data_IF_340839726209
#
_entry.id   IF_340839726209
#
_cell.length_a   1.000
_cell.length_b   1.000
_cell.length_c   1.000
_cell.angle_alpha   90.00
_cell.angle_beta   90.00
_cell.angle_gamma   90.00
#
_symmetry.space_group_name_H-M   'P 1'
#
loop_
_entity.id
_entity.type
_entity.pdbx_description
1 polymer ?
#
# COMPACT_ATOMS: atom_id res chain seq x y z
N UNK A 1 -21.39 22.22 -11.18
CA UNK A 1 -21.21 21.28 -10.41
C UNK A 1 -20.62 20.18 -11.00
N UNK A 2 -19.54 20.26 -11.05
CA UNK A 2 -18.60 19.15 -11.55
C UNK A 2 -18.96 17.59 -10.78
N UNK A 3 -19.49 16.89 -11.82
CA UNK A 3 -19.85 15.41 -10.90
C UNK A 3 -18.00 14.50 -10.72
N UNK A 4 -17.67 14.82 -9.60
CA UNK A 4 -16.50 14.33 -9.67
C UNK A 4 -16.58 12.51 -9.97
N UNK A 5 -17.61 12.11 -10.54
CA UNK A 5 -17.43 10.51 -10.73
C UNK A 5 -16.24 9.49 -10.60
N UNK A 6 -16.29 8.72 -9.81
CA UNK A 6 -14.93 8.53 -9.63
C UNK A 6 -15.48 6.75 -10.38
N UNK A 7 -14.57 6.52 -11.22
CA UNK A 7 -14.64 5.05 -11.73
C UNK A 7 -13.61 4.15 -11.37
N UNK A 8 -14.07 2.96 -11.38
CA UNK A 8 -13.27 1.73 -10.36
C UNK A 8 -12.91 0.88 -11.88
N UNK A 9 -11.88 0.21 -11.72
CA UNK A 9 -10.99 -0.60 -12.39
C UNK A 9 -11.10 -1.88 -11.27
N UNK A 10 -11.60 -3.02 -11.66
CA UNK A 10 -11.86 -3.98 -10.85
C UNK A 10 -11.18 -5.29 -11.76
N UNK A 11 -10.20 -5.97 -11.37
CA UNK A 11 -9.54 -7.16 -12.17
C UNK A 11 -10.17 -8.59 -11.49
N UNK A 12 -10.95 -9.16 -11.93
CA UNK A 12 -10.94 -10.09 -11.97
C UNK A 12 -10.89 -11.22 -12.61
N UNK A 13 -10.24 -12.28 -12.43
CA UNK A 13 -9.87 -13.47 -13.12
C UNK A 13 -9.21 -13.31 -14.51
N UNK A 14 -8.67 -12.03 -14.28
CA UNK A 14 -7.73 -11.89 -15.86
C UNK A 14 -8.54 -10.72 -16.85
N UNK A 15 -9.64 -10.56 -16.13
CA UNK A 15 -10.51 -9.53 -16.88
C UNK A 15 -10.82 -8.47 -16.26
N UNK A 16 -10.35 -7.42 -16.74
CA UNK A 16 -11.11 -5.99 -16.05
C UNK A 16 -12.40 -5.31 -16.47
N UNK A 17 -12.60 -4.75 -15.76
CA UNK A 17 -14.36 -4.53 -15.72
C UNK A 17 -14.19 -3.19 -14.96
N UNK A 18 -15.28 -2.45 -15.39
CA UNK A 18 -15.20 -1.21 -14.76
C UNK A 18 -16.29 -1.08 -14.20
N UNK A 19 -16.47 0.02 -13.20
CA UNK A 19 -17.41 0.65 -12.60
C UNK A 19 -17.67 1.60 -12.08
N UNK A 20 -18.79 2.53 -11.58
CA UNK A 20 -18.63 3.82 -11.41
C UNK A 20 -19.60 3.77 -9.83
N UNK A 21 -18.67 4.25 -8.96
CA UNK A 21 -19.00 4.57 -7.70
C UNK A 21 -20.51 5.41 -7.34
N UNK A 22 -21.86 4.56 -6.70
CA UNK A 22 -22.41 5.65 -6.37
C UNK A 22 -22.45 6.55 -5.52
N UNK A 23 -23.24 7.75 -5.50
CA UNK A 23 -23.53 8.17 -3.93
C UNK A 23 -23.02 8.13 -2.80
N UNK A 24 -22.86 8.05 -1.68
CA UNK A 24 -23.07 7.44 -0.86
C UNK A 24 -22.37 5.74 -0.36
N UNK A 25 -21.95 5.19 -1.61
CA UNK A 25 -21.58 4.20 -1.61
C UNK A 25 -20.00 4.06 -1.51
N UNK A 26 -18.86 3.19 -0.87
CA UNK A 26 -17.60 2.96 -1.04
C UNK A 26 -17.04 2.44 -1.84
N UNK A 27 -15.93 2.49 -2.31
CA UNK A 27 -15.33 1.74 -3.74
C UNK A 27 -15.54 0.67 -3.29
N UNK A 28 -15.01 -0.52 -1.96
CA UNK A 28 -14.98 -1.81 -2.21
C UNK A 28 -15.91 -2.01 -2.04
N UNK A 29 -17.46 -1.27 -1.56
CA UNK A 29 -18.54 -2.05 -2.43
C UNK A 29 -19.07 -1.62 -3.79
N UNK A 30 -18.29 -0.56 -4.19
CA UNK A 30 -18.67 -0.27 -5.68
C UNK A 30 -18.16 -1.61 -6.54
N UNK A 31 -17.08 -2.20 -6.14
CA UNK A 31 -15.90 -2.77 -6.58
C UNK A 31 -16.70 -4.09 -6.44
N UNK A 32 -17.10 -4.49 -5.50
CA UNK A 32 -17.57 -5.95 -5.27
C UNK A 32 -19.26 -5.70 -6.37
N UNK A 33 -20.04 -4.65 -5.98
CA UNK A 33 -21.02 -4.70 -7.29
C UNK A 33 -20.76 -4.96 -8.45
N UNK A 34 -19.43 -4.23 -9.58
CA UNK A 34 -19.33 -4.37 -10.26
C UNK A 34 -18.84 -5.63 -10.59
N UNK A 35 -18.43 -6.48 -9.94
CA UNK A 35 -18.12 -8.69 -10.18
C UNK A 35 -18.84 -9.11 -9.99
N UNK A 36 -19.68 -8.49 -9.24
CA UNK A 36 -21.21 -9.39 -9.22
C UNK A 36 -22.02 -9.09 -10.11
N UNK A 37 -22.04 -8.25 -11.27
CA UNK A 37 -22.54 -8.17 -12.49
C UNK A 37 -22.49 -8.56 -13.07
N UNK A 38 -23.68 -9.00 -13.70
CA UNK A 38 -23.49 -9.86 -14.90
C UNK A 38 -23.48 -9.38 -16.61
N UNK A 39 -23.69 -7.84 -15.85
CA UNK A 39 -23.68 -6.65 -17.13
C UNK A 39 -22.00 -5.92 -17.22
N UNK A 40 -21.21 -6.18 -16.39
CA UNK A 40 -20.17 -5.51 -16.21
C UNK A 40 -19.12 -4.89 -17.59
N UNK A 41 -19.51 -3.80 -17.92
CA UNK A 41 -18.37 -3.59 -19.12
C UNK A 41 -16.83 -3.71 -19.13
N UNK A 42 -16.15 -4.63 -20.07
CA UNK A 42 -14.51 -4.66 -19.77
C UNK A 42 -14.18 -2.61 -19.83
N UNK A 43 -13.18 -2.63 -19.09
CA UNK A 43 -12.45 -1.79 -18.26
C UNK A 43 -11.87 -0.81 -20.17
N UNK A 44 -12.41 0.41 -20.51
CA UNK A 44 -11.97 1.17 -21.67
C UNK A 44 -10.22 1.18 -21.51
N UNK A 45 -10.08 1.57 -22.61
CA UNK A 45 -8.24 1.71 -23.07
C UNK A 45 -8.12 2.77 -22.76
N UNK A 46 -8.72 3.75 -23.29
CA UNK A 46 -8.46 5.27 -22.86
C UNK A 46 -9.67 6.12 -22.19
N UNK A 47 -9.80 6.03 -20.71
CA UNK A 47 -10.34 7.32 -19.79
C UNK A 47 -10.30 8.64 -19.81
N UNK A 48 -10.54 9.44 -20.61
CA UNK A 48 -10.25 10.59 -21.28
C UNK A 48 -10.99 11.29 -19.90
N UNK A 49 -10.61 12.14 -19.20
CA UNK A 49 -11.03 13.09 -18.04
C UNK A 49 -10.25 12.46 -17.03
N UNK A 50 -10.51 13.35 -15.57
CA UNK A 50 -9.96 13.03 -14.43
C UNK A 50 -10.94 11.78 -13.56
N UNK A 51 -9.94 10.59 -14.11
CA UNK A 51 -10.13 9.43 -13.98
C UNK A 51 -9.17 9.08 -12.57
N UNK A 52 -10.26 8.80 -11.40
CA UNK A 52 -9.02 8.58 -10.17
C UNK A 52 -9.18 6.83 -10.47
N UNK A 53 -8.75 6.25 -11.26
CA UNK A 53 -8.77 4.72 -11.34
C UNK A 53 -8.38 3.97 -9.79
N UNK A 54 -9.40 3.31 -9.44
CA UNK A 54 -9.20 2.66 -8.16
C UNK A 54 -9.14 1.19 -8.90
N UNK A 55 -8.26 0.40 -8.44
CA UNK A 55 -8.20 -0.74 -8.25
C UNK A 55 -8.41 -1.81 -7.60
N UNK A 56 -9.42 -2.67 -7.87
CA UNK A 56 -9.66 -3.66 -6.73
C UNK A 56 -9.35 -4.78 -7.29
N UNK A 57 -9.04 -5.86 -6.82
CA UNK A 57 -8.45 -7.21 -7.22
C UNK A 57 -8.96 -8.00 -6.33
N UNK A 58 -10.19 -8.66 -6.98
CA UNK A 58 -10.82 -9.96 -6.61
C UNK A 58 -9.90 -11.56 -6.90
N UNK A 59 -8.39 -11.23 -7.71
CA UNK A 59 -7.46 -12.37 -7.90
C UNK A 59 -7.30 -13.16 -6.37
N UNK A 60 -8.13 -14.56 -6.27
CA UNK A 60 -7.71 -15.12 -5.54
C UNK A 60 -6.37 -15.77 -5.20
N UNK A 61 -5.56 -15.69 -5.96
CA UNK A 61 -4.24 -15.56 -6.49
C UNK A 61 -3.06 -15.17 -5.55
N UNK A 62 -3.85 -13.66 -5.20
CA UNK A 62 -2.64 -12.29 -4.65
C UNK A 62 -3.47 -12.58 -2.99
N UNK A 63 -2.54 -13.09 -2.26
CA UNK A 63 -2.92 -13.13 -0.69
C UNK A 63 -1.92 -12.37 -0.22
N UNK A 64 -2.05 -11.78 1.23
CA UNK A 64 -1.39 -11.15 2.53
C UNK A 64 -0.79 -11.87 3.49
N UNK A 65 -0.14 -12.55 3.80
CA UNK A 65 0.02 -13.52 5.09
C UNK A 65 1.41 -12.75 5.98
N UNK A 66 1.02 -13.06 7.68
CA UNK A 66 1.98 -12.33 8.21
C UNK A 66 3.52 -12.73 7.76
N UNK A 67 4.56 -12.41 8.14
CA UNK A 67 6.22 -12.42 7.58
C UNK A 67 6.47 -13.62 8.85
N UNK A 68 7.69 -14.06 8.36
CA UNK A 68 7.64 -15.42 9.09
C UNK A 68 9.86 -14.86 8.86
N UNK A 69 10.61 -15.49 9.77
CA UNK A 69 11.68 -15.56 9.98
C UNK A 69 12.09 -16.49 8.45
N UNK A 70 11.44 -17.49 7.76
CA UNK A 70 11.84 -18.54 6.57
C UNK A 70 11.48 -17.40 5.51
N UNK A 71 11.43 -15.70 5.51
CA UNK A 71 11.30 -14.68 4.13
C UNK A 71 12.16 -13.92 4.49
N UNK A 72 13.02 -13.93 5.60
CA UNK A 72 14.06 -12.96 5.41
C UNK A 72 15.56 -13.04 4.46
N UNK A 73 15.10 -14.63 3.73
CA UNK A 73 16.07 -14.21 2.63
C UNK A 73 15.94 -13.72 1.73
N UNK A 74 14.24 -13.72 1.43
CA UNK A 74 13.66 -12.98 -0.12
C UNK A 74 14.00 -11.39 0.20
N UNK A 75 13.73 -10.95 1.64
CA UNK A 75 13.57 -10.10 1.98
C UNK A 75 14.97 -9.58 1.97
N UNK A 76 15.73 -9.91 2.32
CA UNK A 76 17.18 -9.72 2.13
C UNK A 76 17.89 -9.60 0.51
N UNK A 77 17.08 -10.58 0.04
CA UNK A 77 17.95 -10.13 -1.80
C UNK A 77 17.14 -8.84 -2.24
N UNK A 78 16.21 -8.60 -1.99
CA UNK A 78 15.29 -7.37 -2.19
C UNK A 78 15.73 -6.26 -1.84
N UNK A 79 15.99 -6.32 -0.76
CA UNK A 79 16.02 -4.82 0.06
C UNK A 79 18.07 -4.51 -0.62
N UNK A 80 18.95 -5.75 -1.24
CA UNK A 80 20.01 -5.24 -2.42
C UNK A 80 20.07 -4.90 -3.57
N UNK A 81 18.58 -4.96 -3.98
CA UNK A 81 18.55 -4.12 -5.16
C UNK A 81 18.38 -3.01 -5.70
N UNK A 82 18.98 -2.38 -6.34
CA UNK A 82 19.08 -1.41 -6.66
C UNK A 82 17.67 -0.25 -6.89
N UNK A 83 16.70 -0.98 -7.23
CA UNK A 83 15.00 -0.77 -6.80
C UNK A 83 14.24 -0.42 -5.42
N UNK A 84 15.38 -1.35 -4.76
CA UNK A 84 14.64 -0.84 -3.45
C UNK A 84 16.15 -0.09 -2.41
N UNK A 85 17.04 -0.28 -3.10
CA UNK A 85 17.90 0.17 -1.80
C UNK A 85 17.85 1.61 -1.66
N UNK A 86 17.43 2.10 -2.93
CA UNK A 86 17.89 3.73 -3.07
C UNK A 86 16.45 4.75 -2.13
N UNK A 87 15.65 3.90 -2.09
CA UNK A 87 14.41 4.29 -0.77
C UNK A 87 14.35 4.09 0.14
N UNK A 88 15.08 3.44 0.93
CA UNK A 88 15.70 2.94 2.30
C UNK A 88 17.09 2.67 2.49
N UNK A 89 17.86 4.17 1.76
CA UNK A 89 19.57 3.89 2.18
C UNK A 89 19.97 4.42 3.26
N UNK A 90 19.16 5.02 4.08
CA UNK A 90 19.25 5.39 5.85
C UNK A 90 19.45 4.27 6.52
N UNK A 91 18.97 3.30 6.45
CA UNK A 91 18.66 1.73 6.80
C UNK A 91 20.22 1.15 6.56
N UNK A 92 21.22 1.58 5.80
CA UNK A 92 22.53 1.26 5.54
C UNK A 92 22.05 -0.34 4.83
N UNK A 93 23.70 -1.06 4.11
CA UNK A 93 23.53 -1.82 3.81
C UNK A 93 22.78 -3.38 4.28
N UNK A 94 21.77 -3.91 3.72
CA UNK A 94 21.32 -5.07 4.96
C UNK A 94 22.37 -6.41 4.45
N UNK A 95 22.19 -6.87 6.03
CA UNK A 95 22.67 -7.79 6.13
C UNK A 95 21.47 -8.96 6.59
N UNK A 96 22.35 -10.50 6.59
CA UNK A 96 21.44 -11.32 7.83
C UNK A 96 20.95 -10.60 9.17
N UNK A 97 22.03 -10.71 9.86
CA UNK A 97 22.07 -10.05 11.11
C UNK A 97 21.04 -8.75 11.57
N UNK A 98 21.28 -7.89 10.48
CA UNK A 98 20.34 -6.77 10.27
C UNK A 98 19.28 -6.73 9.85
N UNK A 99 18.80 -7.54 9.50
CA UNK A 99 17.34 -7.77 9.13
C UNK A 99 16.78 -8.83 10.29
N UNK A 100 17.52 -9.47 10.83
CA UNK A 100 16.87 -10.39 11.89
C UNK A 100 16.83 -9.45 13.45
N UNK A 101 18.01 -8.49 13.44
CA UNK A 101 17.79 -7.84 14.52
C UNK A 101 16.23 -6.20 14.51
N UNK A 102 16.49 -5.83 13.25
CA UNK A 102 15.04 -4.90 12.88
C UNK A 102 14.04 -6.07 12.69
N UNK A 103 14.33 -6.83 11.88
CA UNK A 103 12.41 -7.51 11.79
C UNK A 103 12.00 -8.72 12.68
N UNK A 104 12.68 -9.06 13.04
CA UNK A 104 13.19 -10.15 14.51
C UNK A 104 11.87 -10.16 15.44
N UNK A 105 11.87 -8.64 15.84
CA UNK A 105 10.80 -8.11 17.16
C UNK A 105 9.78 -8.09 16.47
N UNK A 106 9.90 -7.37 15.29
CA UNK A 106 8.65 -7.25 14.38
C UNK A 106 7.51 -8.77 13.91
N UNK A 107 8.18 -9.11 13.80
CA UNK A 107 7.31 -11.27 13.30
C UNK A 107 7.29 -11.38 14.76
N UNK A 108 7.67 -11.62 15.87
CA UNK A 108 7.39 -11.81 17.15
C UNK A 108 6.35 -11.21 17.73
N UNK A 109 6.13 -10.26 17.13
CA UNK A 109 5.13 -9.15 17.59
C UNK A 109 5.46 -8.63 18.57
N UNK A 110 6.70 -8.60 19.11
CA UNK A 110 7.17 -7.24 20.47
C UNK A 110 7.54 -6.21 20.20
N UNK A 111 7.29 -5.83 18.81
CA UNK A 111 6.88 -4.50 18.22
C UNK A 111 5.58 -3.74 17.77
N UNK A 112 5.35 -2.67 18.20
CA UNK A 112 4.01 -2.29 17.39
C UNK A 112 3.80 -2.59 15.97
N UNK A 113 5.32 -2.57 15.14
CA UNK A 113 5.18 -2.76 13.56
C UNK A 113 4.88 -4.00 13.30
N UNK A 114 3.83 -4.07 12.63
CA UNK A 114 3.78 -5.62 12.03
C UNK A 114 4.19 -5.82 10.61
N UNK A 115 4.70 -6.85 10.17
CA UNK A 115 5.39 -7.46 8.78
C UNK A 115 4.48 -8.33 8.37
N UNK A 116 4.36 -7.85 6.80
CA UNK A 116 3.18 -8.45 5.42
C UNK A 116 3.99 -9.10 4.65
N UNK A 117 4.06 -10.83 4.24
CA UNK A 117 4.80 -10.98 2.47
C UNK A 117 3.14 -10.92 2.08
N UNK A 118 3.42 -10.44 0.65
CA UNK A 118 2.12 -9.89 -0.64
C UNK A 118 2.85 -11.23 -1.58
N UNK A 119 2.09 -12.49 -1.62
CA UNK A 119 2.30 -13.85 -2.44
C UNK A 119 1.04 -13.63 -3.94
N UNK A 120 1.60 -13.78 -5.06
CA UNK A 120 0.97 -14.38 -6.05
C UNK A 120 1.36 -15.38 -6.50
N UNK A 121 0.15 -16.55 -6.48
CA UNK A 121 0.05 -18.02 -6.76
C UNK A 121 1.00 -18.97 -5.42
N UNK A 122 1.52 -17.88 -4.52
CA UNK A 122 2.07 -19.24 -3.57
C UNK A 122 3.48 -18.40 -3.73
N UNK A 123 4.06 -17.54 -4.23
CA UNK A 123 5.05 -16.99 -4.53
C UNK A 123 5.37 -15.70 -3.83
N UNK A 124 6.53 -15.28 -3.27
CA UNK A 124 6.52 -14.50 -2.46
C UNK A 124 7.10 -12.82 -3.36
N UNK A 125 6.13 -12.07 -3.31
CA UNK A 125 6.49 -10.74 -4.12
C UNK A 125 6.62 -9.60 -4.25
N UNK A 126 7.13 -9.51 -2.76
CA UNK A 126 7.20 -7.81 -1.82
C UNK A 126 6.67 -8.05 -0.51
N UNK A 127 6.51 -7.22 0.17
CA UNK A 127 6.39 -6.91 1.75
C UNK A 127 5.29 -5.64 2.27
N UNK A 128 5.29 -5.77 3.00
CA UNK A 128 4.39 -4.28 3.49
C UNK A 128 4.20 -4.38 4.95
N UNK A 129 4.78 -3.20 5.47
CA UNK A 129 4.53 -3.19 7.22
C UNK A 129 3.79 -2.11 7.44
N UNK A 130 2.95 -2.03 8.73
CA UNK A 130 2.07 -1.44 9.12
C UNK A 130 2.16 -1.04 10.46
N UNK A 131 1.76 -0.09 11.08
CA UNK A 131 2.26 0.69 12.56
C UNK A 131 1.00 1.86 12.77
N UNK A 132 0.69 1.99 14.21
CA UNK A 132 -0.12 3.28 14.44
C UNK A 132 0.20 4.27 14.78
N UNK A 133 0.60 5.67 13.97
CA UNK A 133 1.72 6.40 14.39
C UNK A 133 2.31 7.02 15.50
N UNK A 134 0.77 7.12 16.46
CA UNK A 134 1.12 6.99 17.88
C UNK A 134 1.73 6.23 18.31
N UNK A 135 2.26 5.15 17.99
CA UNK A 135 2.81 4.54 18.83
C UNK A 135 4.66 5.14 18.24
N UNK A 136 5.26 5.70 17.76
CA UNK A 136 6.08 6.43 17.12
C UNK A 136 5.99 7.85 17.49
N UNK A 137 5.99 8.70 18.51
CA UNK A 137 6.18 9.93 19.65
C UNK A 137 6.78 11.49 17.96
N UNK A 138 7.74 10.56 18.11
CA UNK A 138 9.00 11.73 17.18
C UNK A 138 8.07 11.89 15.85
N UNK A 139 7.65 10.25 14.95
CA UNK A 139 7.48 10.61 13.84
C UNK A 139 5.55 11.36 13.81
N UNK A 140 5.27 11.18 15.14
CA UNK A 140 3.90 11.79 15.14
C UNK A 140 3.57 13.07 15.16
N UNK A 141 4.63 13.71 15.25
CA UNK A 141 4.96 15.37 15.36
C UNK A 141 4.97 15.77 14.16
N UNK A 142 5.95 15.19 12.94
CA UNK A 142 5.77 15.21 11.71
C UNK A 142 4.64 15.02 10.63
N UNK A 143 3.28 13.82 11.50
CA UNK A 143 2.69 13.32 10.43
C UNK A 143 0.99 14.19 10.65
N UNK A 144 0.14 14.25 10.07
CA UNK A 144 -0.98 15.39 9.86
C UNK A 144 -1.76 14.27 10.91
N UNK A 145 -1.89 13.31 11.12
CA UNK A 145 -2.82 12.50 11.84
C UNK A 145 -2.05 11.16 12.62
N UNK A 146 -1.71 11.44 14.07
CA UNK A 146 -1.26 10.66 15.27
C UNK A 146 -2.35 8.92 14.97
N UNK A 147 -3.62 9.23 15.16
CA UNK A 147 -4.42 7.99 14.87
C UNK A 147 -4.34 7.08 13.37
N UNK A 148 -4.21 7.81 12.07
CA UNK A 148 -3.24 6.84 11.04
C UNK A 148 -2.45 5.64 11.16
N UNK A 149 -2.36 4.81 10.82
CA UNK A 149 -1.95 3.90 10.49
C UNK A 149 -0.93 3.99 9.06
N UNK A 150 0.18 4.21 9.34
CA UNK A 150 1.31 4.22 8.46
C UNK A 150 1.28 2.65 8.13
N UNK A 151 1.58 3.11 6.65
CA UNK A 151 2.31 1.97 5.58
C UNK A 151 3.67 1.99 5.03
N UNK A 152 4.39 0.68 5.19
CA UNK A 152 5.24 0.76 4.40
C UNK A 152 5.56 -0.33 3.29
N UNK A 153 5.80 -0.33 2.24
CA UNK A 153 5.83 -1.51 1.23
C UNK A 153 7.13 -1.77 0.20
N UNK A 154 7.57 -2.48 -0.61
CA UNK A 154 8.23 -2.62 -1.52
C UNK A 154 7.56 -3.82 -2.20
N UNK A 155 7.76 -4.14 -3.35
CA UNK A 155 7.89 -5.25 -4.52
C UNK A 155 8.88 -5.33 -4.68
N UNK A 156 9.19 -7.16 -4.79
CA UNK A 156 10.52 -7.59 -5.81
C UNK A 156 10.75 -6.91 -7.10
N UNK A 157 11.42 -6.51 -7.39
CA UNK A 157 12.38 -6.07 -9.10
C UNK A 157 11.53 -6.27 -10.54
N UNK A 158 11.25 -7.26 -10.43
CA UNK A 158 10.75 -8.23 -11.08
C UNK A 158 9.60 -8.16 -11.23
N UNK A 159 8.64 -7.93 -9.92
CA UNK A 159 7.41 -7.90 -9.91
C UNK A 159 6.88 -6.49 -10.44
N UNK A 160 7.82 -5.29 -10.58
CA UNK A 160 7.35 -3.79 -10.78
C UNK A 160 6.97 -3.72 -11.74
N UNK A 161 6.03 -2.73 -12.12
CA UNK A 161 5.38 -2.15 -13.31
C UNK A 161 4.78 -2.94 -14.20
N UNK A 162 4.12 -3.96 -13.45
CA UNK A 162 2.84 -4.67 -13.87
C UNK A 162 1.20 -5.02 -13.32
N UNK A 163 1.18 -3.03 -12.64
CA UNK A 163 0.10 -2.86 -12.43
C UNK A 163 -0.30 -3.30 -10.36
N UNK A 164 0.91 -4.40 -9.86
CA UNK A 164 0.61 -5.01 -8.63
C UNK A 164 0.32 -4.44 -7.72
N UNK A 165 1.33 -3.03 -7.52
CA UNK A 165 1.36 -2.34 -6.55
C UNK A 165 0.03 -2.14 -5.73
N UNK A 166 -0.81 -1.57 -6.56
CA UNK A 166 -2.29 -1.16 -5.84
C UNK A 166 -2.76 -2.16 -5.56
N UNK A 167 -3.01 -3.27 -5.78
CA UNK A 167 -2.95 -4.99 -6.03
C UNK A 167 -3.14 -5.29 -4.34
N UNK A 168 -1.60 -4.95 -4.10
CA UNK A 168 -0.84 -5.50 -2.83
C UNK A 168 -1.66 -4.58 -2.06
N UNK A 169 -1.20 -3.43 -1.94
CA UNK A 169 -2.15 -2.46 -0.83
C UNK A 169 -3.58 -2.86 -0.82
N UNK A 170 -4.63 -3.26 -1.55
CA UNK A 170 -5.39 -3.76 -1.39
C UNK A 170 -5.83 -4.89 -0.70
N UNK A 171 -5.43 -5.70 -0.87
CA UNK A 171 -5.44 -7.11 -0.16
C UNK A 171 -4.54 -6.92 1.28
N UNK A 172 -3.68 -6.14 1.74
CA UNK A 172 -3.32 -5.63 2.83
C UNK A 172 -4.10 -5.32 3.33
N UNK A 173 -5.04 -4.32 3.58
CA UNK A 173 -5.92 -3.29 3.51
C UNK A 173 -7.40 -4.04 4.00
N UNK A 174 -7.42 -5.00 3.35
CA UNK A 174 -8.86 -5.89 3.18
C UNK A 174 -8.42 -6.88 4.59
N UNK A 175 -7.40 -7.56 4.14
CA UNK A 175 -6.74 -8.71 5.11
C UNK A 175 -6.37 -7.97 6.85
N UNK A 176 -6.36 -6.39 6.96
CA UNK A 176 -5.70 -6.15 7.93
C UNK A 176 -6.89 -5.11 8.91
N UNK A 177 -7.86 -4.97 8.12
CA UNK A 177 -8.81 -4.07 8.20
C UNK A 177 -9.24 -4.60 9.93
N UNK A 178 -9.36 -5.58 10.33
CA UNK A 178 -9.90 -6.11 11.86
C UNK A 178 -9.02 -5.22 12.53
N UNK A 179 -7.40 -5.64 12.73
CA UNK A 179 -6.73 -5.30 13.52
C UNK A 179 -7.14 -3.64 13.82
N UNK A 180 -7.22 -2.83 13.19
CA UNK A 180 -7.49 -1.40 12.91
C UNK A 180 -8.94 -0.84 12.83
N UNK A 181 -9.96 -1.32 14.09
CA UNK A 181 -11.74 -1.23 13.81
C UNK A 181 -11.67 0.01 13.75
N UNK A 182 -10.81 1.41 14.29
CA UNK A 182 -11.14 2.44 14.84
C UNK A 182 -10.47 3.23 13.84
N UNK A 183 -9.35 3.05 12.91
CA UNK A 183 -8.83 3.30 11.59
C UNK A 183 -9.72 4.25 11.03
N UNK A 184 -9.28 5.46 11.05
CA UNK A 184 -9.96 6.46 10.01
C UNK A 184 -9.37 6.45 9.01
N UNK A 185 -8.24 6.37 8.93
CA UNK A 185 -6.68 6.75 8.14
C UNK A 185 -5.92 6.14 7.65
N UNK A 186 -5.39 5.67 6.26
CA UNK A 186 -4.64 5.23 6.48
C UNK A 186 -2.87 5.80 5.98
N UNK A 187 -1.84 5.73 6.28
CA UNK A 187 -1.14 7.00 5.62
C UNK A 187 -0.06 6.24 5.07
N UNK A 188 0.75 6.82 4.17
CA UNK A 188 2.24 6.38 3.67
C UNK A 188 2.67 7.76 3.03
N UNK A 189 4.09 7.56 3.13
CA UNK A 189 5.03 8.72 3.10
C UNK A 189 5.98 8.68 2.49
N UNK A 190 5.78 8.01 0.75
CA UNK A 190 6.95 8.46 -0.32
C UNK A 190 7.50 9.49 0.04
N UNK A 191 9.20 9.57 -0.49
CA UNK A 191 10.20 10.38 -0.88
C UNK A 191 9.59 10.71 -2.29
N UNK A 192 9.71 12.15 -2.38
CA UNK A 192 9.09 12.87 -3.33
C UNK A 192 9.72 12.77 -4.65
N UNK A 193 10.62 12.24 -4.68
CA UNK A 193 11.35 11.82 -6.17
C UNK A 193 10.31 10.22 -6.38
N UNK A 194 10.03 9.50 -6.01
CA UNK A 194 9.24 8.35 -5.75
C UNK A 194 8.68 8.53 -6.79
N UNK A 195 8.39 8.89 -7.99
CA UNK A 195 6.84 9.13 -8.53
C UNK A 195 6.28 7.99 -8.90
N UNK A 196 6.65 6.44 -8.72
CA UNK A 196 6.16 5.08 -9.31
C UNK A 196 5.41 4.66 -8.26
N UNK A 197 5.88 5.09 -6.76
CA UNK A 197 5.37 5.10 -5.29
C UNK A 197 4.23 5.82 -5.26
N UNK A 198 4.01 7.30 -5.72
CA UNK A 198 3.03 8.40 -5.93
C UNK A 198 2.13 7.47 -6.59
N UNK A 199 2.34 7.57 -7.47
CA UNK A 199 1.41 6.47 -8.54
C UNK A 199 0.57 5.34 -8.21
N UNK A 200 1.11 4.57 -7.88
CA UNK A 200 0.75 3.45 -7.06
C UNK A 200 0.26 3.91 -5.82
N UNK A 201 0.06 4.97 -5.42
CA UNK A 201 -0.56 4.76 -3.94
C UNK A 201 -1.87 5.80 -4.63
N UNK A 202 -1.90 6.79 -5.19
CA UNK A 202 -2.95 7.39 -6.39
C UNK A 202 -3.86 6.01 -6.41
N UNK A 203 -3.54 5.34 -7.00
CA UNK A 203 -4.25 4.33 -7.99
C UNK A 203 -5.15 3.14 -7.20
N UNK A 204 -4.05 3.11 -5.45
CA UNK A 204 -4.62 2.40 -4.73
C UNK A 204 -5.74 2.96 -3.34
N UNK A 205 -6.24 4.74 -3.85
CA UNK A 205 -6.98 5.52 -3.48
C UNK A 205 -6.44 6.43 -2.34
N UNK A 206 -5.03 6.21 -2.53
CA UNK A 206 -4.80 7.37 -1.26
C UNK A 206 -4.64 8.58 -2.10
N UNK A 207 -5.06 9.58 -1.63
CA UNK A 207 -4.86 11.46 -1.67
C UNK A 207 -3.23 12.04 -1.28
N UNK A 208 -2.23 12.71 -2.28
CA UNK A 208 -1.23 13.41 -1.94
C UNK A 208 -1.36 14.54 -0.94
N UNK A 209 -0.89 14.82 0.21
CA UNK A 209 -0.96 16.11 0.78
C UNK A 209 0.10 16.90 0.60
N UNK A 210 0.53 16.87 1.97
CA UNK A 210 1.34 17.62 2.40
C UNK A 210 2.81 17.29 2.19
N UNK A 211 3.90 18.30 2.02
CA UNK A 211 5.64 18.11 1.89
C UNK A 211 5.64 17.83 3.42
N UNK A 212 6.52 17.47 4.33
CA UNK A 212 7.51 17.49 4.87
C UNK A 212 8.60 16.74 4.89
N UNK A 213 9.97 17.60 5.86
CA UNK A 213 10.96 17.20 5.87
C UNK A 213 10.98 15.50 6.99
N UNK A 214 11.76 14.66 6.40
CA UNK A 214 11.34 13.31 7.61
C UNK A 214 13.34 12.98 8.16
N UNK A 215 13.43 13.40 9.18
CA UNK A 215 15.03 12.67 9.64
C UNK A 215 14.87 11.32 9.27
N UNK A 216 16.62 11.03 9.08
CA UNK A 216 16.54 9.45 9.03
C UNK A 216 17.83 9.25 9.92
N UNK A 217 17.58 7.89 10.10
CA UNK A 217 18.26 7.32 11.31
C UNK A 217 19.69 7.30 11.31
N UNK A 218 20.41 7.60 9.82
CA UNK A 218 21.87 7.79 9.28
C UNK A 218 22.38 9.71 9.83
N UNK A 219 20.97 10.41 10.17
CA UNK A 219 21.29 12.26 10.12
C UNK A 219 20.97 12.73 9.00
N UNK A 220 20.77 11.98 7.91
CA UNK A 220 20.16 12.98 6.37
C UNK A 220 18.48 12.97 6.66
N UNK A 221 17.87 13.67 5.98
CA UNK A 221 16.88 14.13 5.82
C UNK A 221 16.03 14.33 4.65
N UNK A 222 15.18 13.23 4.61
CA UNK A 222 14.13 12.98 3.17
C UNK A 222 13.11 13.73 3.35
N UNK A 223 12.87 14.77 2.01
CA UNK A 223 11.64 15.06 1.65
C UNK A 223 10.75 14.47 1.18
N UNK A 224 9.23 14.13 1.94
CA UNK A 224 8.56 12.93 2.30
C UNK A 224 7.65 13.94 1.16
N UNK A 225 6.51 13.13 0.99
CA UNK A 225 4.89 13.54 0.74
C UNK A 225 4.02 12.47 0.85
N UNK A 226 3.16 13.18 2.41
CA UNK A 226 2.43 12.45 3.07
C UNK A 226 0.97 12.39 2.01
N UNK A 227 0.31 11.34 1.71
CA UNK A 227 -0.10 10.33 1.28
C UNK A 227 -1.16 10.14 2.03
N UNK A 228 -2.82 10.39 1.97
CA UNK A 228 -3.72 9.71 3.14
C UNK A 228 -4.65 8.83 2.44
N UNK A 229 -5.51 8.18 2.86
CA UNK A 229 -6.87 6.99 2.50
C UNK A 229 -7.59 7.04 3.81
N UNK A 230 -8.92 7.85 3.16
CA UNK A 230 -10.34 7.99 4.30
C UNK A 230 -10.96 6.77 3.98
N UNK A 231 -10.82 5.43 5.06
CA UNK A 231 -10.89 4.52 5.14
C UNK A 231 -12.35 4.25 5.06
N UNK A 232 -13.23 4.90 5.98
CA UNK A 232 -14.65 4.84 5.52
C UNK A 232 -15.08 5.31 4.08
N UNK A 233 -14.79 6.19 3.35
CA UNK A 233 -14.81 6.08 1.93
C UNK A 233 -14.76 5.29 1.19
N UNK A 234 -13.20 4.62 1.36
CA UNK A 234 -12.88 3.40 0.28
C UNK A 234 -13.39 1.93 1.22
N UNK A 235 -13.45 1.92 1.96
CA UNK A 235 -13.62 0.49 2.25
C UNK A 235 -15.07 0.31 3.37
N UNK A 236 -15.67 1.18 3.71
CA UNK A 236 -16.99 1.43 4.26
C UNK A 236 -16.73 0.60 5.53
#
# INVERSE_FOLDING_TARGET
MSDDQVHIVVHDRGRDLSGVVRPGESWAAAARRTCASVHAEPAPRDLSGEVKEFVVDHDERLTVRAMTRGDLPDVLRWRRTDHIRRWWAAEGEPTPEGLEARYGPRIDGLSPTRMWIAEVNGRSVGFVQDYRIADYPDYALLGPDSDAIGVDYALAEEWSGRGLGPRVLWAWMTRTRHRFPDATTYFAAPDHRNAASLRMLAKAGFTAGLWFDEPQEDGTVDTVVGCSLDVARVLG
#
